data_IF_600621000705
#
_entry.id   IF_600621000705
#
_cell.length_a   1.000
_cell.length_b   1.000
_cell.length_c   1.000
_cell.angle_alpha   90.00
_cell.angle_beta   90.00
_cell.angle_gamma   90.00
#
_symmetry.space_group_name_H-M   'P 1'
#
loop_
_entity.id
_entity.type
_entity.pdbx_description
1 polymer ?
#
# COMPACT_ATOMS: atom_id res chain seq x y z
N UNK A 1 -29.78 -7.60 -2.68
CA UNK A 1 -28.55 -8.05 -3.21
C UNK A 1 -27.76 -6.73 -3.62
N UNK A 2 -26.32 -6.95 -2.32
CA UNK A 2 -25.35 -6.15 -2.44
C UNK A 2 -24.81 -6.38 -3.69
N UNK A 3 -24.58 -6.21 -4.62
CA UNK A 3 -23.43 -6.84 -6.05
C UNK A 3 -22.23 -6.67 -5.10
N UNK A 4 -21.73 -8.03 -5.08
CA UNK A 4 -20.15 -8.58 -4.73
C UNK A 4 -18.83 -7.36 -5.56
N UNK A 5 -19.81 -6.70 -6.65
CA UNK A 5 -18.98 -5.39 -6.82
C UNK A 5 -18.75 -4.22 -5.53
N UNK A 6 -19.42 -4.51 -5.03
CA UNK A 6 -19.39 -3.28 -3.51
C UNK A 6 -18.66 -3.54 -2.18
N UNK A 7 -18.62 -5.25 -2.30
CA UNK A 7 -17.20 -5.46 -1.24
C UNK A 7 -16.20 -5.51 -1.41
N UNK A 8 -16.06 -5.64 -3.03
CA UNK A 8 -14.73 -5.25 -3.50
C UNK A 8 -13.58 -3.82 -2.94
N UNK A 9 -14.85 -3.25 -2.43
CA UNK A 9 -14.30 -1.77 -2.09
C UNK A 9 -14.11 -1.22 -0.34
N UNK A 10 -14.52 -2.45 0.32
CA UNK A 10 -14.19 -2.30 2.13
C UNK A 10 -13.60 -2.06 2.38
N UNK A 11 -12.77 -2.75 2.13
CA UNK A 11 -11.19 -3.10 2.75
C UNK A 11 -9.93 -2.70 1.57
N UNK A 12 -8.97 -2.17 2.07
CA UNK A 12 -7.60 -1.89 1.49
C UNK A 12 -6.15 -3.16 1.87
N UNK A 13 -5.49 -3.42 1.10
CA UNK A 13 -4.19 -4.25 1.69
C UNK A 13 -3.63 -2.90 1.41
N UNK A 14 -3.20 -2.60 2.48
CA UNK A 14 -2.44 -1.11 3.38
C UNK A 14 -0.79 -1.36 3.27
N UNK A 15 -0.19 -0.75 2.36
CA UNK A 15 1.53 -1.61 2.52
C UNK A 15 2.23 0.27 2.42
N UNK A 16 3.09 0.19 3.76
CA UNK A 16 3.72 1.23 4.02
C UNK A 16 5.61 0.93 3.35
N UNK A 17 5.61 2.21 2.83
CA UNK A 17 6.72 2.57 1.91
C UNK A 17 7.54 3.41 2.60
N UNK A 18 8.84 3.18 2.93
CA UNK A 18 9.93 3.91 3.61
C UNK A 18 11.57 3.96 3.23
N UNK A 19 12.17 4.59 3.30
CA UNK A 19 13.42 4.97 3.12
C UNK A 19 14.41 3.60 3.67
N UNK A 20 14.00 2.98 4.50
CA UNK A 20 15.20 1.86 5.43
C UNK A 20 13.81 1.00 5.73
N UNK A 21 15.34 -0.16 6.07
CA UNK A 21 13.88 -1.12 6.83
C UNK A 21 14.43 -0.88 8.37
N UNK A 22 12.96 -0.94 9.19
CA UNK A 22 12.66 -0.69 10.58
C UNK A 22 12.25 -2.20 10.94
N UNK A 23 13.10 -2.73 12.19
CA UNK A 23 12.84 -3.76 13.09
C UNK A 23 11.90 -3.08 14.00
N UNK A 24 10.37 -3.65 13.48
CA UNK A 24 9.31 -2.76 14.88
C UNK A 24 9.22 -3.89 15.85
N UNK A 25 10.06 -5.10 16.29
CA UNK A 25 10.00 -5.72 17.59
C UNK A 25 11.12 -5.10 18.47
N UNK A 26 12.32 -4.30 18.00
CA UNK A 26 13.36 -3.52 18.90
C UNK A 26 12.60 -2.97 19.88
N UNK A 27 13.22 -3.02 21.03
CA UNK A 27 13.11 -2.10 22.31
C UNK A 27 13.24 -0.40 21.25
N UNK A 28 14.19 -0.18 20.64
CA UNK A 28 14.26 1.06 20.15
C UNK A 28 13.70 1.80 19.46
N UNK A 29 13.01 0.76 18.46
CA UNK A 29 11.31 1.44 17.74
C UNK A 29 10.06 1.62 18.59
N UNK A 30 9.97 0.87 19.95
CA UNK A 30 8.78 1.21 20.88
C UNK A 30 8.90 2.16 21.34
N UNK A 31 9.82 3.32 21.12
CA UNK A 31 10.36 4.46 21.36
C UNK A 31 9.64 5.40 20.11
N UNK A 32 10.10 4.93 18.89
CA UNK A 32 10.02 5.76 17.73
C UNK A 32 8.64 6.42 17.60
N UNK A 33 8.96 7.75 17.12
CA UNK A 33 7.92 8.63 16.87
C UNK A 33 7.56 8.84 15.29
N UNK A 34 6.79 9.27 14.53
CA UNK A 34 6.77 9.44 13.42
C UNK A 34 8.13 10.19 12.82
N UNK A 35 8.24 11.31 13.48
CA UNK A 35 9.46 12.27 13.16
C UNK A 35 11.00 11.83 12.80
N UNK A 36 10.78 10.46 13.66
CA UNK A 36 12.42 9.89 13.92
C UNK A 36 12.39 8.99 12.59
N UNK A 37 11.50 8.97 12.02
CA UNK A 37 11.26 8.37 10.46
C UNK A 37 12.61 9.01 9.84
N UNK A 38 13.45 8.14 8.72
CA UNK A 38 14.36 8.70 8.16
C UNK A 38 13.45 8.96 6.79
N UNK A 39 13.14 10.61 6.40
CA UNK A 39 12.53 10.91 5.06
C UNK A 39 13.17 10.35 3.78
N UNK A 40 11.64 10.15 3.45
CA UNK A 40 11.82 10.00 1.89
C UNK A 40 12.15 11.22 0.99
N UNK A 41 12.02 12.20 1.24
CA UNK A 41 12.49 13.83 0.76
C UNK A 41 11.75 14.19 0.74
N UNK A 42 11.73 15.70 -0.44
CA UNK A 42 10.51 16.53 -0.47
C UNK A 42 9.63 15.59 -1.69
N UNK A 43 8.70 16.06 -1.13
CA UNK A 43 6.85 16.46 -1.75
C UNK A 43 7.22 16.20 -3.19
N UNK A 44 7.58 17.37 -3.92
CA UNK A 44 7.65 17.64 -5.15
C UNK A 44 8.65 16.89 -5.87
N UNK A 45 9.98 16.69 -5.39
CA UNK A 45 10.56 15.65 -6.23
C UNK A 45 10.27 14.23 -6.16
N UNK A 46 9.41 13.64 -5.08
CA UNK A 46 8.76 12.58 -5.31
C UNK A 46 7.40 12.40 -5.71
N UNK A 47 6.56 13.32 -5.78
CA UNK A 47 5.36 13.57 -6.69
C UNK A 47 6.22 13.64 -8.38
N UNK A 48 7.30 14.16 -8.54
CA UNK A 48 7.17 14.49 -9.80
C UNK A 48 8.26 12.69 -10.70
N UNK A 49 9.69 11.96 -9.64
CA UNK A 49 9.94 10.44 -10.22
C UNK A 49 8.46 9.85 -10.18
N UNK A 50 7.66 9.86 -9.08
CA UNK A 50 6.54 8.86 -8.91
C UNK A 50 5.78 9.03 -10.37
N UNK A 51 5.37 10.37 -11.01
CA UNK A 51 4.49 10.59 -12.10
C UNK A 51 5.28 10.06 -13.46
N UNK A 52 6.63 10.46 -13.30
CA UNK A 52 7.55 9.96 -14.20
C UNK A 52 7.50 8.53 -14.69
N UNK A 53 7.77 7.75 -13.55
CA UNK A 53 7.80 6.36 -13.40
C UNK A 53 6.75 6.00 -14.17
N UNK A 54 5.58 6.16 -13.27
CA UNK A 54 3.79 5.72 -13.30
C UNK A 54 3.17 7.18 -13.85
N UNK A 55 3.06 6.65 -15.32
CA UNK A 55 2.42 8.15 -16.33
C UNK A 55 0.84 8.09 -16.14
N UNK A 56 0.16 7.42 -15.49
CA UNK A 56 -1.01 7.51 -14.94
C UNK A 56 -1.49 7.72 -13.66
N UNK A 57 -0.14 7.92 -13.08
CA UNK A 57 -0.65 8.05 -11.50
C UNK A 57 -0.81 9.97 -11.86
N UNK A 58 -2.29 9.88 -11.10
CA UNK A 58 -3.10 11.17 -10.82
C UNK A 58 -2.40 11.97 -9.39
N UNK A 59 -1.72 13.29 -9.53
CA UNK A 59 -1.59 13.74 -7.97
C UNK A 59 -1.67 15.19 -8.22
N UNK A 60 -3.18 15.59 -8.92
CA UNK A 60 -3.33 16.48 -8.55
C UNK A 60 -4.36 17.34 -7.58
N UNK A 61 -4.33 15.96 -6.56
CA UNK A 61 -4.02 16.86 -4.97
C UNK A 61 -2.47 15.60 -4.89
N UNK A 62 -2.07 17.09 -4.23
CA UNK A 62 -0.58 16.96 -3.77
C UNK A 62 0.08 15.91 -2.11
N UNK A 63 -1.31 15.92 -1.61
CA UNK A 63 -1.06 14.84 -0.49
C UNK A 63 -1.91 14.04 -0.67
N UNK A 64 -2.79 13.53 -2.05
CA UNK A 64 -3.05 12.13 -1.98
C UNK A 64 -2.73 11.71 -3.91
N UNK A 65 -1.89 10.51 -3.96
CA UNK A 65 -2.02 10.38 -5.55
C UNK A 65 -2.66 9.18 -5.61
N UNK A 66 -3.24 9.07 -6.96
CA UNK A 66 -4.59 7.99 -6.80
C UNK A 66 -4.21 7.15 -8.59
N UNK A 67 -3.38 5.97 -8.81
CA UNK A 67 -3.60 5.09 -9.81
C UNK A 67 -5.16 4.17 -9.93
N UNK A 68 -5.15 4.37 -10.98
CA UNK A 68 -6.13 3.45 -11.13
C UNK A 68 -6.73 3.13 -12.83
N UNK A 69 -6.64 1.54 -12.59
CA UNK A 69 -7.07 1.38 -13.97
C UNK A 69 -8.89 0.47 -13.92
N UNK A 70 -8.92 -0.85 -14.64
CA UNK A 70 -10.30 -1.54 -14.39
C UNK A 70 -10.46 -2.68 -13.39
N UNK A 71 -8.97 -3.08 -12.76
CA UNK A 71 -8.96 -4.10 -12.46
C UNK A 71 -8.71 -3.66 -10.62
N UNK A 72 -7.62 -2.33 -9.92
CA UNK A 72 -7.21 -2.16 -9.26
C UNK A 72 -7.45 -0.85 -9.18
N UNK A 73 -7.26 -0.25 -8.02
CA UNK A 73 -6.91 1.12 -7.82
C UNK A 73 -5.92 1.66 -6.46
N UNK A 74 -4.45 1.90 -6.55
CA UNK A 74 -3.67 2.20 -5.96
C UNK A 74 -3.30 3.63 -5.18
N UNK A 75 -3.45 3.81 -4.34
CA UNK A 75 -4.38 5.54 -3.88
C UNK A 75 -2.89 5.27 -2.99
N UNK A 76 -2.17 6.94 -2.97
CA UNK A 76 -0.75 7.05 -2.64
C UNK A 76 -0.68 8.07 -1.49
N UNK A 77 -1.37 8.33 -0.33
CA UNK A 77 -0.61 8.90 0.71
C UNK A 77 0.54 9.16 1.18
N UNK A 78 0.50 10.54 0.51
CA UNK A 78 1.71 11.49 1.21
C UNK A 78 1.65 12.75 2.35
N UNK A 79 0.88 12.51 2.91
CA UNK A 79 0.47 13.87 3.61
C UNK A 79 0.23 15.11 3.18
N UNK A 80 0.57 15.92 3.94
CA UNK A 80 0.26 17.57 3.75
C UNK A 80 1.78 18.19 3.87
N UNK A 81 2.58 17.45 4.61
CA UNK A 81 3.89 18.09 5.03
C UNK A 81 4.73 18.21 3.56
N UNK A 82 5.31 19.35 3.68
CA UNK A 82 6.93 19.40 2.44
C UNK A 82 7.75 18.18 2.57
N UNK A 83 7.92 17.69 3.84
CA UNK A 83 9.14 16.46 4.02
C UNK A 83 8.39 15.29 4.29
N UNK A 84 8.46 14.54 3.08
CA UNK A 84 7.40 13.45 3.23
C UNK A 84 8.46 12.15 4.12
N UNK A 85 7.96 11.95 5.21
CA UNK A 85 8.69 10.71 5.86
C UNK A 85 8.76 8.81 5.49
N UNK A 86 7.10 8.56 5.42
CA UNK A 86 6.42 7.97 4.46
C UNK A 86 5.14 7.46 3.77
N UNK A 87 5.02 6.68 2.94
CA UNK A 87 3.74 6.66 2.13
C UNK A 87 2.96 5.57 2.63
N UNK A 88 1.95 6.03 2.53
CA UNK A 88 0.77 4.90 2.92
C UNK A 88 -0.02 4.33 2.10
N UNK A 89 0.30 3.38 1.13
CA UNK A 89 -0.77 2.25 -0.19
C UNK A 89 -1.60 2.19 0.51
N UNK A 90 -2.83 2.55 -0.04
CA UNK A 90 -4.52 1.76 0.02
C UNK A 90 -4.66 1.09 -1.42
N UNK A 91 -4.47 -0.38 -1.13
CA UNK A 91 -4.76 -0.88 -2.39
C UNK A 91 -6.39 -1.34 -2.51
N UNK A 92 -6.84 -1.74 -3.41
CA UNK A 92 -8.15 -2.19 -3.62
C UNK A 92 -8.60 -2.66 -5.00
N UNK A 93 -9.53 -4.00 -4.87
CA UNK A 93 -9.67 -4.23 -6.14
C UNK A 93 -8.61 -6.14 -6.12
N UNK A 94 -9.21 -6.36 -7.47
CA UNK A 94 -7.94 -7.19 -7.92
C UNK A 94 -6.59 -7.16 -8.28
N UNK A 95 -5.88 -8.62 -9.17
CA UNK A 95 -4.92 -8.27 -10.15
C UNK A 95 -4.14 -8.74 -9.01
N UNK A 96 -2.47 -7.85 -9.76
CA UNK A 96 -1.51 -8.11 -9.01
C UNK A 96 -0.51 -6.84 -8.93
N UNK A 97 -1.25 -6.46 -8.01
CA UNK A 97 -0.64 -5.02 -7.70
C UNK A 97 1.24 -4.97 -7.41
N UNK A 98 1.76 -5.63 -6.82
CA UNK A 98 3.00 -6.31 -6.32
C UNK A 98 4.30 -5.63 -7.40
N UNK A 99 3.77 -5.89 -8.43
CA UNK A 99 4.53 -5.37 -9.69
C UNK A 99 4.40 -3.95 -9.58
N UNK A 100 3.95 -2.86 -9.70
CA UNK A 100 3.91 -1.77 -9.48
C UNK A 100 4.40 -1.37 -7.66
N UNK A 101 4.26 -2.02 -7.01
CA UNK A 101 5.60 -1.58 -5.71
C UNK A 101 6.70 -2.05 -5.80
N UNK A 102 7.00 -2.77 -6.38
CA UNK A 102 8.49 -3.71 -6.84
C UNK A 102 8.72 -2.68 -7.43
N UNK A 103 8.45 -2.17 -8.54
CA UNK A 103 8.86 -0.59 -9.72
C UNK A 103 9.05 0.11 -8.97
N UNK A 104 8.22 0.70 -8.13
CA UNK A 104 8.31 1.97 -6.80
C UNK A 104 9.89 2.25 -6.14
N UNK A 105 9.39 0.84 -5.36
CA UNK A 105 10.92 0.53 -4.58
C UNK A 105 12.07 0.44 -4.98
N UNK A 106 12.03 0.04 -6.59
CA UNK A 106 13.45 -0.66 -7.00
C UNK A 106 13.83 0.77 -7.34
N UNK A 107 13.01 1.79 -8.48
CA UNK A 107 13.04 2.90 -8.45
C UNK A 107 13.72 3.92 -7.87
N UNK A 108 13.01 4.29 -6.41
CA UNK A 108 13.41 4.78 -5.40
C UNK A 108 13.87 4.52 -4.23
N UNK A 109 14.94 3.43 -4.44
CA UNK A 109 15.60 2.59 -3.54
C UNK A 109 14.67 2.90 -1.73
N UNK A 110 13.14 2.24 -2.01
CA UNK A 110 12.57 2.87 -0.79
C UNK A 110 12.43 0.75 -0.36
N UNK A 111 11.87 0.38 0.77
CA UNK A 111 11.46 -0.83 1.49
C UNK A 111 9.86 -0.64 1.17
N UNK A 112 8.78 -1.72 1.25
CA UNK A 112 7.85 -1.49 1.56
C UNK A 112 7.23 -2.65 2.75
N UNK A 113 6.68 -2.49 3.47
CA UNK A 113 6.05 -2.92 4.49
C UNK A 113 4.10 -3.31 4.51
N UNK A 114 4.24 -4.33 4.55
CA UNK A 114 2.86 -5.00 4.65
C UNK A 114 2.19 -4.80 6.03
N UNK A 115 1.15 -4.31 5.81
CA UNK A 115 0.51 -3.53 7.40
C UNK A 115 0.06 -4.79 7.79
N UNK A 116 -0.59 -6.08 6.96
CA UNK A 116 -1.48 -7.23 7.59
C UNK A 116 -1.15 -8.17 8.02
N UNK A 117 0.73 -8.48 7.56
CA UNK A 117 1.59 -9.65 8.26
C UNK A 117 2.80 -8.46 9.09
N UNK A 118 3.23 -7.45 8.68
CA UNK A 118 4.18 -6.64 9.64
C UNK A 118 5.48 -7.75 9.01
N UNK A 119 5.64 -7.85 7.86
CA UNK A 119 6.83 -8.53 7.10
C UNK A 119 6.98 -7.19 6.10
N UNK A 120 8.61 -7.46 5.53
CA UNK A 120 8.69 -6.40 4.37
C UNK A 120 8.72 -7.31 3.18
N UNK A 121 7.94 -6.52 2.14
CA UNK A 121 7.44 -7.30 0.64
C UNK A 121 9.41 -7.73 0.23
N UNK A 122 9.31 -8.93 -0.36
CA UNK A 122 10.23 -9.39 -1.12
C UNK A 122 10.52 -9.26 -2.11
N UNK A 123 10.75 -8.51 -3.33
CA UNK A 123 10.55 -8.46 -4.44
C UNK A 123 11.75 -9.53 -5.60
N UNK A 124 12.25 -10.56 -4.69
CA UNK A 124 12.80 -11.28 -6.26
C UNK A 124 11.87 -12.31 -6.71
N UNK A 125 12.48 -12.75 -7.54
CA UNK A 125 11.39 -13.66 -8.17
C UNK A 125 10.63 -14.75 -8.25
N UNK A 126 10.99 -14.76 -6.46
CA UNK A 126 9.71 -16.55 -6.09
C UNK A 126 8.65 -15.85 -5.17
N UNK A 127 8.42 -14.69 -4.48
CA UNK A 127 7.07 -14.68 -3.68
C UNK A 127 5.90 -13.46 -4.20
N UNK A 128 4.76 -14.21 -5.36
CA UNK A 128 3.40 -13.43 -5.28
C UNK A 128 2.64 -14.18 -3.90
N UNK A 129 3.35 -14.81 -2.73
CA UNK A 129 2.57 -15.20 -1.65
C UNK A 129 1.98 -14.11 -0.94
N UNK A 130 2.42 -12.83 -0.67
CA UNK A 130 1.83 -11.95 -0.24
C UNK A 130 0.53 -11.62 -0.45
N UNK A 131 0.01 -10.81 -2.02
CA UNK A 131 -1.20 -10.90 -2.47
C UNK A 131 -1.83 -11.77 -2.15
N UNK A 132 -1.25 -12.77 -2.81
CA UNK A 132 -2.09 -13.99 -2.68
C UNK A 132 -3.12 -14.70 -1.50
N UNK A 133 -2.39 -14.57 -0.24
CA UNK A 133 -2.61 -14.99 0.84
C UNK A 133 -3.43 -13.22 1.81
N UNK A 134 -3.48 -12.23 1.12
CA UNK A 134 -4.33 -11.37 1.80
C UNK A 134 -6.10 -11.50 0.64
N UNK A 135 -5.55 -12.05 -0.81
CA UNK A 135 -6.92 -12.29 -1.23
C UNK A 135 -7.47 -13.21 -0.95
N UNK A 136 -6.54 -14.34 -0.71
CA UNK A 136 -7.55 -15.35 0.38
C UNK A 136 -8.04 -15.17 1.06
N UNK A 137 -7.39 -14.49 2.57
CA UNK A 137 -7.99 -13.98 3.34
C UNK A 137 -9.66 -13.25 2.65
N UNK A 138 -9.27 -12.11 2.10
CA UNK A 138 -10.40 -11.43 1.65
C UNK A 138 -11.95 -11.95 1.05
N UNK A 139 -11.15 -12.91 0.35
CA UNK A 139 -12.40 -13.69 -0.21
C UNK A 139 -13.27 -14.73 0.54
N UNK A 140 -11.89 -15.05 1.70
CA UNK A 140 -13.02 -15.98 2.73
C UNK A 140 -14.28 -15.26 3.63
N UNK A 141 -13.63 -13.98 3.62
CA UNK A 141 -14.10 -13.08 4.94
C UNK A 141 -15.88 -12.76 3.89
N UNK A 142 -15.67 -12.16 3.18
CA UNK A 142 -16.35 -11.68 1.92
C UNK A 142 -17.58 -13.00 1.32
N UNK A 143 -16.64 -13.83 1.76
CA UNK A 143 -17.80 -15.51 1.07
C UNK A 143 -18.47 -15.83 2.07
N UNK A 144 -18.61 -15.10 3.66
CA UNK A 144 -19.58 -15.56 4.56
C UNK A 144 -20.67 -15.11 4.41
N UNK A 145 -21.66 -15.33 3.67
CA UNK A 145 -23.14 -14.61 4.67
C UNK A 145 -23.10 -14.57 5.82
N UNK A 146 -23.93 -13.32 6.10
CA UNK A 146 -23.83 -13.04 7.81
C UNK A 146 -24.72 -14.05 8.24
N UNK A 147 -24.25 -14.73 9.13
CA UNK A 147 -24.86 -15.56 10.01
C UNK A 147 -25.83 -15.12 10.69
N UNK A 148 -26.99 -14.00 10.39
CA UNK A 148 -27.83 -13.20 10.79
C UNK A 148 -29.11 -13.32 10.00
N UNK A 149 -30.04 -14.62 9.56
CA UNK A 149 -31.17 -14.25 9.09
C UNK A 149 -31.71 -15.87 9.32
N UNK A 150 -32.11 -16.27 10.04
CA UNK A 150 -32.92 -17.62 10.43
C UNK A 150 -33.41 -17.42 11.86
N UNK A 151 -34.31 -16.48 12.05
CA UNK A 151 -35.41 -16.94 12.98
C UNK A 151 -36.25 -18.27 12.82
#
# INVERSE_FOLDING_TARGET
MVSNQLLFQIMSWDVFLMSKKIDFDSPESQQMQKEDLPSLGKKEEIIQKLTQLLPDLDYSDTSWGLLRDNIHSIEFNTGAEEVVASIMLHIRGGGNPAQIIEKVCTAMGWYALDCSTGEYLQFDQKDQASFEAWQGFRDKIVGRPSDEEQA
#
